data_IF_565765057215
#
_entry.id   IF_565765057215
#
_cell.length_a   1.000
_cell.length_b   1.000
_cell.length_c   1.000
_cell.angle_alpha   90.00
_cell.angle_beta   90.00
_cell.angle_gamma   90.00
#
_symmetry.space_group_name_H-M   'P 1'
#
loop_
_entity.id
_entity.type
_entity.pdbx_description
1 polymer ?
#
# COMPACT_ATOMS: atom_id res chain seq x y z
N UNK A 1 -23.39 -20.21 18.43
CA UNK A 1 -22.11 -20.27 18.96
C UNK A 1 -21.69 -20.55 17.62
N UNK A 2 -21.03 -22.06 17.28
CA UNK A 2 -20.59 -21.97 16.06
C UNK A 2 -20.52 -21.19 14.64
N UNK A 3 -21.92 -21.33 14.12
CA UNK A 3 -22.12 -20.32 13.28
C UNK A 3 -21.63 -19.00 13.05
N UNK A 4 -21.89 -18.35 14.29
CA UNK A 4 -22.11 -17.05 14.29
C UNK A 4 -20.35 -16.84 14.54
N UNK A 5 -19.53 -17.82 15.05
CA UNK A 5 -18.22 -17.48 14.55
C UNK A 5 -17.16 -17.76 13.37
N UNK A 6 -18.20 -18.88 12.89
CA UNK A 6 -17.67 -19.19 11.33
C UNK A 6 -17.72 -17.45 10.75
N UNK A 7 -19.02 -17.15 10.97
CA UNK A 7 -19.38 -16.23 10.03
C UNK A 7 -19.03 -14.72 10.50
N UNK A 8 -18.12 -14.66 11.61
CA UNK A 8 -17.53 -13.24 11.85
C UNK A 8 -16.08 -13.79 11.43
N UNK A 9 -15.53 -14.74 11.52
CA UNK A 9 -14.78 -14.90 10.97
C UNK A 9 -14.26 -14.93 9.54
N UNK A 10 -15.17 -15.38 8.63
CA UNK A 10 -15.11 -15.02 7.21
C UNK A 10 -15.39 -13.63 6.71
N UNK A 11 -16.17 -12.85 7.75
CA UNK A 11 -16.17 -11.36 7.45
C UNK A 11 -14.89 -10.43 7.51
N UNK A 12 -14.01 -10.94 9.09
CA UNK A 12 -12.50 -10.05 9.32
C UNK A 12 -12.02 -10.69 8.22
N UNK A 13 -11.47 -12.26 7.94
CA UNK A 13 -10.82 -12.74 7.15
C UNK A 13 -11.02 -11.76 5.05
N UNK A 14 -12.46 -11.37 4.92
CA UNK A 14 -12.83 -10.95 3.78
C UNK A 14 -12.19 -9.46 4.07
N UNK A 15 -12.63 -8.56 5.31
CA UNK A 15 -11.84 -7.18 5.18
C UNK A 15 -10.47 -7.22 5.24
N UNK A 16 -10.14 -7.79 5.83
CA UNK A 16 -8.40 -8.25 6.01
C UNK A 16 -7.81 -8.56 4.51
N UNK A 17 -8.84 -8.73 3.51
CA UNK A 17 -7.74 -8.18 2.23
C UNK A 17 -8.35 -6.97 1.52
N UNK A 18 -8.75 -6.08 1.86
CA UNK A 18 -8.88 -4.61 1.95
C UNK A 18 -8.90 -3.61 2.98
N UNK A 19 -8.50 -4.06 3.81
CA UNK A 19 -7.78 -3.52 4.58
C UNK A 19 -6.84 -3.88 5.52
N UNK A 20 -6.02 -3.61 6.56
CA UNK A 20 -5.30 -3.56 6.74
C UNK A 20 -4.91 -4.11 8.43
N UNK A 21 -4.18 -5.26 8.93
CA UNK A 21 -5.40 -6.04 9.73
C UNK A 21 -5.29 -4.95 11.54
N UNK A 22 -4.80 -4.13 11.48
CA UNK A 22 -4.55 -3.50 12.41
C UNK A 22 -6.23 -1.92 12.37
N UNK A 23 -6.04 -1.84 11.04
CA UNK A 23 -7.37 -1.19 10.27
C UNK A 23 -8.64 -2.06 10.90
N UNK A 24 -8.48 -3.25 10.40
CA UNK A 24 -9.77 -4.08 10.76
C UNK A 24 -10.13 -4.38 12.17
N UNK A 25 -8.75 -4.58 13.14
CA UNK A 25 -9.31 -4.33 14.37
C UNK A 25 -9.36 -3.03 15.36
N UNK A 26 -9.10 -2.13 14.87
CA UNK A 26 -9.69 -0.75 15.16
C UNK A 26 -10.97 -0.54 14.89
N UNK A 27 -11.43 -0.97 13.60
CA UNK A 27 -13.12 -0.83 13.36
C UNK A 27 -13.88 -2.35 13.94
N UNK A 28 -13.68 -3.00 14.24
CA UNK A 28 -14.16 -4.24 14.82
C UNK A 28 -14.09 -3.62 16.64
N UNK A 29 -12.73 -3.20 16.87
CA UNK A 29 -13.05 -2.86 18.76
C UNK A 29 -13.41 -1.91 19.53
N UNK A 30 -13.73 -0.61 18.29
CA UNK A 30 -14.10 0.66 18.19
C UNK A 30 -15.87 0.96 17.24
N UNK A 31 -16.68 0.67 18.19
CA UNK A 31 -18.06 1.60 17.56
C UNK A 31 -17.66 2.68 16.88
N UNK A 32 -16.73 3.77 17.46
CA UNK A 32 -16.35 4.41 16.25
C UNK A 32 -15.52 4.68 15.69
N UNK A 33 -14.76 3.12 15.34
CA UNK A 33 -13.87 3.16 14.46
C UNK A 33 -14.17 3.10 12.79
N UNK A 34 -16.01 4.02 12.50
CA UNK A 34 -16.06 4.20 11.58
C UNK A 34 -16.30 5.62 11.67
N UNK A 35 -15.98 6.63 12.79
CA UNK A 35 -16.30 8.08 12.70
C UNK A 35 -15.73 8.61 11.70
N UNK A 36 -16.29 9.64 10.94
CA UNK A 36 -15.90 10.58 10.10
C UNK A 36 -14.94 11.30 10.95
N UNK A 37 -13.36 11.40 10.30
CA UNK A 37 -12.20 12.27 11.02
C UNK A 37 -11.01 11.74 10.98
N UNK A 38 -10.56 13.03 11.33
CA UNK A 38 -8.96 12.14 11.50
C UNK A 38 -8.33 12.97 12.58
N UNK A 39 -6.89 12.78 12.67
CA UNK A 39 -5.90 13.33 13.99
C UNK A 39 -5.17 13.64 13.37
N UNK A 40 -4.13 14.72 13.34
CA UNK A 40 -2.90 15.20 12.55
C UNK A 40 -1.67 14.22 13.36
N UNK A 41 -1.16 13.52 12.68
CA UNK A 41 -0.22 12.66 13.02
C UNK A 41 1.03 12.35 12.50
N UNK A 42 2.46 12.66 12.59
CA UNK A 42 3.59 12.58 12.25
C UNK A 42 3.71 10.84 11.32
N UNK A 43 4.20 10.93 10.55
CA UNK A 43 4.17 9.47 9.72
C UNK A 43 5.36 9.55 8.88
N UNK A 44 5.71 8.41 8.33
CA UNK A 44 6.40 8.45 6.86
C UNK A 44 5.55 7.77 6.08
N UNK A 45 6.03 8.60 4.59
CA UNK A 45 4.96 7.95 3.41
C UNK A 45 6.03 7.68 2.75
N UNK A 46 5.73 6.63 2.03
CA UNK A 46 6.78 6.05 1.17
C UNK A 46 5.37 5.50 0.10
N UNK A 47 5.90 6.14 -1.61
CA UNK A 47 5.05 5.81 -3.08
C UNK A 47 6.23 5.78 -3.71
N UNK A 48 5.75 4.18 -3.90
CA UNK A 48 6.14 3.74 -5.43
C UNK A 48 5.84 3.57 -6.62
N UNK A 49 6.10 3.56 -7.91
CA UNK A 49 5.11 3.23 -8.92
C UNK A 49 6.29 2.56 -9.83
N UNK A 50 5.73 1.82 -11.07
CA UNK A 50 6.61 1.32 -12.11
C UNK A 50 6.81 1.91 -13.49
N UNK A 51 7.98 1.91 -13.40
CA UNK A 51 8.57 2.54 -14.76
C UNK A 51 7.96 2.29 -15.87
N UNK A 52 7.56 3.24 -16.99
CA UNK A 52 7.08 2.55 -18.20
C UNK A 52 5.82 1.42 -18.54
N UNK A 53 4.98 0.95 -17.48
CA UNK A 53 4.28 0.36 -17.24
C UNK A 53 2.68 0.84 -17.91
N UNK A 54 2.33 2.53 -17.86
CA UNK A 54 1.19 2.83 -18.48
C UNK A 54 1.70 2.53 -19.72
N UNK A 55 2.82 2.80 -20.74
CA UNK A 55 3.16 2.74 -22.06
C UNK A 55 3.21 1.21 -22.69
N UNK A 56 3.48 0.47 -21.68
CA UNK A 56 3.52 -1.04 -21.60
C UNK A 56 1.93 -1.87 -21.92
N UNK A 57 1.00 -1.36 -21.10
CA UNK A 57 -0.27 -1.67 -21.07
C UNK A 57 -0.68 -1.59 -22.18
N UNK A 58 -0.24 -0.90 -23.38
CA UNK A 58 -0.45 -0.37 -24.37
C UNK A 58 -0.37 -1.75 -25.57
N UNK A 59 0.99 -2.45 -24.92
CA UNK A 59 1.21 -3.69 -25.72
C UNK A 59 0.79 -5.20 -25.76
N UNK A 60 0.49 -4.98 -24.78
CA UNK A 60 -0.21 -5.84 -24.04
C UNK A 60 -1.46 -6.92 -23.77
N UNK A 61 -1.77 -7.69 -23.86
CA UNK A 61 -3.13 -8.21 -24.04
C UNK A 61 -4.08 -8.00 -22.22
N UNK A 62 -5.68 -7.46 -21.87
CA UNK A 62 -5.50 -7.39 -21.02
C UNK A 62 -5.14 -8.08 -19.98
N UNK A 63 -5.67 -9.34 -20.27
CA UNK A 63 -5.06 -10.89 -19.19
C UNK A 63 -3.97 -10.97 -18.99
N UNK A 64 -2.64 -10.55 -19.67
CA UNK A 64 -1.41 -10.21 -19.76
C UNK A 64 -0.81 -9.24 -18.21
N UNK A 65 -1.92 -7.72 -18.71
CA UNK A 65 -1.87 -6.86 -17.68
C UNK A 65 -2.07 -7.16 -16.31
N UNK A 66 -3.31 -8.00 -15.99
CA UNK A 66 -4.15 -7.87 -14.79
C UNK A 66 -2.84 -8.80 -14.07
N UNK A 67 -2.35 -10.03 -15.23
CA UNK A 67 -1.51 -11.32 -14.43
C UNK A 67 -0.40 -10.47 -13.87
N UNK A 68 0.74 -9.49 -14.63
CA UNK A 68 1.84 -9.23 -14.22
C UNK A 68 1.30 -8.18 -12.78
N UNK A 69 0.74 -7.17 -13.03
CA UNK A 69 -0.04 -6.51 -12.05
C UNK A 69 0.05 -7.15 -11.12
N UNK A 70 -1.00 -8.07 -10.41
CA UNK A 70 -1.35 -9.19 -9.65
C UNK A 70 0.02 -9.52 -8.81
N UNK A 71 0.77 -10.36 -10.22
CA UNK A 71 2.22 -10.19 -9.60
C UNK A 71 3.20 -9.54 -8.54
N UNK A 72 3.01 -8.45 -9.39
CA UNK A 72 3.84 -7.05 -8.91
C UNK A 72 3.01 -6.70 -7.46
N UNK A 73 1.93 -6.69 -7.50
CA UNK A 73 1.40 -6.23 -6.27
C UNK A 73 1.65 -7.34 -5.04
N UNK A 74 1.56 -8.73 -5.77
CA UNK A 74 1.41 -9.98 -4.57
C UNK A 74 2.80 -9.48 -3.59
N UNK A 75 3.93 -9.68 -4.43
CA UNK A 75 5.56 -9.29 -4.31
C UNK A 75 5.81 -8.69 -3.49
N UNK A 76 5.02 -7.30 -3.59
CA UNK A 76 5.54 -5.56 -2.98
C UNK A 76 4.52 -6.01 -1.99
N UNK A 77 3.44 -6.37 -2.04
CA UNK A 77 2.85 -6.57 -0.73
C UNK A 77 3.01 -7.24 0.73
N UNK A 78 3.96 -8.18 -0.01
CA UNK A 78 4.57 -9.36 1.19
C UNK A 78 5.84 -8.74 1.86
N UNK A 79 6.97 -7.66 0.96
CA UNK A 79 7.68 -7.05 1.52
C UNK A 79 7.38 -5.77 2.59
N UNK A 80 6.36 -5.12 1.60
CA UNK A 80 5.53 -4.25 2.84
C UNK A 80 5.03 -4.44 4.20
N UNK A 81 4.29 -5.80 4.08
CA UNK A 81 3.83 -6.34 5.36
C UNK A 81 4.99 -6.79 6.41
N UNK A 82 6.25 -7.23 5.80
CA UNK A 82 7.42 -7.93 6.88
C UNK A 82 7.79 -6.35 7.64
N UNK A 83 8.04 -5.53 6.79
CA UNK A 83 8.52 -4.13 7.61
C UNK A 83 7.52 -3.73 8.54
N UNK A 84 6.12 -3.91 8.31
CA UNK A 84 4.84 -3.64 9.12
C UNK A 84 4.44 -2.03 8.79
N UNK A 85 4.51 -1.88 6.77
CA UNK A 85 3.82 -0.98 6.29
C UNK A 85 2.25 -1.43 6.16
N UNK A 86 1.69 0.14 6.20
CA UNK A 86 0.33 -0.18 5.92
C UNK A 86 0.30 0.71 4.49
N UNK A 87 -0.59 -0.67 3.36
CA UNK A 87 -1.16 -0.24 2.56
C UNK A 87 -2.15 1.07 2.66
N UNK A 88 -1.88 2.03 2.16
CA UNK A 88 -2.86 3.03 2.28
C UNK A 88 -3.91 2.48 0.80
N UNK A 89 -3.24 2.82 -0.29
CA UNK A 89 -3.92 2.09 -1.95
C UNK A 89 -3.02 1.81 -2.55
N UNK A 90 -3.85 0.91 -4.13
CA UNK A 90 -3.13 0.79 -5.08
C UNK A 90 -3.82 1.87 -5.87
N UNK A 91 -2.97 2.76 -6.66
CA UNK A 91 -3.44 3.49 -7.83
C UNK A 91 -2.47 3.16 -9.14
N UNK A 92 -3.52 2.62 -9.46
CA UNK A 92 -2.80 1.68 -10.29
C UNK A 92 -1.52 0.53 -10.53
N UNK A 93 -0.25 1.00 -10.48
CA UNK A 93 0.51 0.39 -10.07
C UNK A 93 1.60 1.17 -9.43
N UNK A 94 1.11 2.33 -8.74
CA UNK A 94 1.64 3.01 -8.24
C UNK A 94 0.68 2.41 -6.30
N UNK A 95 1.84 2.30 -5.21
CA UNK A 95 1.57 1.86 -3.95
C UNK A 95 1.63 2.82 -2.98
N UNK A 96 0.30 3.35 -2.38
CA UNK A 96 0.86 3.94 -0.92
C UNK A 96 1.34 3.63 -0.16
N UNK A 97 2.23 3.37 0.59
CA UNK A 97 2.24 3.10 2.09
C UNK A 97 2.71 3.42 3.28
N UNK A 98 2.21 3.78 4.26
CA UNK A 98 2.23 4.19 5.79
C UNK A 98 2.81 3.69 6.79
N UNK A 99 3.85 4.56 7.19
CA UNK A 99 4.32 4.10 8.11
C UNK A 99 4.27 5.18 9.77
N UNK A 100 3.49 4.15 10.72
CA UNK A 100 3.29 5.70 11.41
C UNK A 100 1.80 5.23 12.03
N UNK A 101 1.28 5.02 10.95
CA UNK A 101 -0.04 4.91 11.35
C UNK A 101 -1.00 3.20 10.66
N UNK A 102 -1.44 2.85 10.94
CA UNK A 102 -2.67 2.86 12.74
C UNK A 102 -2.09 2.68 14.11
N UNK A 103 -0.06 2.12 13.97
CA UNK A 103 0.27 2.05 14.94
C UNK A 103 1.23 2.56 14.35
N UNK A 104 2.22 3.28 15.51
CA UNK A 104 3.30 4.52 15.34
C UNK A 104 3.96 3.78 16.25
N UNK A 105 5.37 3.87 15.93
CA UNK A 105 6.12 3.08 16.50
C UNK A 105 7.87 4.55 15.66
N UNK A 106 8.85 4.29 17.32
CA UNK A 106 9.71 5.07 17.49
C UNK A 106 10.40 5.01 16.10
N UNK A 107 10.47 3.56 15.21
CA UNK A 107 11.78 3.51 14.04
C UNK A 107 10.88 3.58 12.53
N UNK A 108 9.53 4.08 12.75
CA UNK A 108 9.19 4.08 11.43
C UNK A 108 9.72 4.82 10.15
N UNK A 109 10.70 5.44 10.21
CA UNK A 109 11.23 6.09 9.35
C UNK A 109 12.22 5.17 8.58
N UNK A 110 12.85 4.72 10.16
CA UNK A 110 13.90 3.27 9.72
C UNK A 110 13.44 2.10 8.94
N UNK A 111 12.27 1.60 9.19
CA UNK A 111 11.63 0.60 9.05
C UNK A 111 10.71 0.96 7.18
N UNK A 112 10.60 2.31 7.24
CA UNK A 112 10.24 2.61 5.64
C UNK A 112 11.21 2.42 4.75
N UNK A 113 12.60 3.11 5.16
CA UNK A 113 14.00 2.85 4.31
C UNK A 113 14.24 1.79 4.47
N UNK A 114 14.25 0.78 5.21
CA UNK A 114 13.95 -0.86 4.87
C UNK A 114 13.35 -1.65 3.98
N UNK A 115 12.32 -1.01 3.99
CA UNK A 115 11.36 -1.55 3.13
C UNK A 115 11.10 -1.33 1.86
N UNK A 116 11.68 -0.02 1.36
CA UNK A 116 12.12 0.34 -0.02
C UNK A 116 13.10 -0.30 -0.42
N UNK A 117 14.10 -0.66 -0.02
CA UNK A 117 15.46 -1.25 0.22
C UNK A 117 15.09 -2.57 -0.23
N UNK A 118 14.15 -3.12 0.41
CA UNK A 118 14.06 -5.07 0.46
C UNK A 118 12.81 -4.98 -1.23
N UNK A 119 12.32 -4.07 -1.54
CA UNK A 119 11.16 -3.75 -2.13
C UNK A 119 12.05 -3.54 -3.84
N UNK A 120 12.89 -2.76 -3.70
CA UNK A 120 14.16 -2.83 -4.82
C UNK A 120 14.97 -4.35 -5.19
N UNK A 121 15.20 -5.02 -4.22
CA UNK A 121 15.93 -6.24 -3.91
C UNK A 121 14.70 -7.10 -4.65
N UNK A 122 13.22 -6.93 -4.33
CA UNK A 122 12.67 -7.57 -4.64
C UNK A 122 11.53 -8.17 -5.95
N UNK A 123 12.61 -6.79 -6.41
CA UNK A 123 12.01 -6.41 -8.17
C UNK A 123 13.39 -7.57 -9.16
N UNK A 124 14.08 -8.24 -8.55
CA UNK A 124 14.97 -8.88 -8.94
C UNK A 124 13.86 -10.87 -9.59
N UNK A 125 12.90 -11.21 -8.19
CA UNK A 125 12.31 -12.30 -8.29
C UNK A 125 11.26 -11.96 -9.20
N UNK A 126 10.73 -10.66 -9.28
CA UNK A 126 9.31 -10.44 -10.38
C UNK A 126 9.86 -10.23 -11.35
N UNK A 127 11.15 -9.73 -11.94
CA UNK A 127 11.84 -9.66 -13.20
C UNK A 127 12.10 -11.11 -13.36
N UNK A 128 12.45 -11.70 -12.65
CA UNK A 128 12.80 -13.34 -13.39
C UNK A 128 11.77 -14.13 -13.98
N UNK A 129 10.48 -13.98 -13.33
CA UNK A 129 9.21 -14.33 -13.87
C UNK A 129 8.55 -13.43 -14.82
N UNK A 130 9.18 -12.30 -15.17
CA UNK A 130 8.90 -11.71 -16.41
C UNK A 130 9.72 -12.17 -17.38
N UNK A 131 10.75 -12.61 -17.36
CA UNK A 131 11.60 -13.29 -18.48
C UNK A 131 11.34 -14.47 -18.54
N UNK A 132 10.65 -15.23 -17.64
CA UNK A 132 10.39 -16.71 -18.04
C UNK A 132 8.75 -16.79 -18.72
N UNK A 133 8.12 -15.29 -19.20
CA UNK A 133 6.50 -14.99 -19.96
C UNK A 133 7.10 -14.25 -21.07
N UNK A 134 8.01 -13.88 -21.46
CA UNK A 134 8.42 -12.80 -22.08
C UNK A 134 8.12 -11.80 -22.35
N UNK A 135 7.93 -11.04 -21.16
CA UNK A 135 7.37 -9.96 -20.37
C UNK A 135 8.35 -8.83 -20.56
N UNK A 136 8.51 -7.71 -20.75
CA UNK A 136 8.99 -6.87 -20.14
C UNK A 136 9.90 -6.63 -18.97
N UNK A 137 10.87 -6.48 -18.82
CA UNK A 137 11.29 -6.08 -17.26
C UNK A 137 10.96 -4.15 -16.94
N UNK A 138 11.03 -4.45 -16.03
CA UNK A 138 10.30 -3.22 -15.07
C UNK A 138 11.33 -2.53 -14.51
N UNK A 139 11.24 -1.31 -14.21
CA UNK A 139 11.85 -0.80 -13.05
C UNK A 139 11.22 0.09 -11.80
N UNK A 140 11.31 0.56 -10.78
CA UNK A 140 10.64 0.97 -9.85
C UNK A 140 11.05 2.11 -9.62
N UNK A 141 10.49 3.45 -9.34
CA UNK A 141 10.88 4.58 -8.37
C UNK A 141 10.57 4.23 -6.93
N UNK A 142 11.09 5.07 -6.21
CA UNK A 142 10.34 5.33 -5.12
C UNK A 142 10.58 6.91 -4.09
N UNK A 143 9.56 7.18 -3.50
CA UNK A 143 10.14 8.75 -2.71
C UNK A 143 9.58 8.34 -1.23
N UNK A 144 10.36 8.60 -0.86
CA UNK A 144 9.55 8.77 0.63
C UNK A 144 9.97 10.39 1.40
N UNK A 145 9.11 10.51 2.67
CA UNK A 145 8.81 11.52 3.58
C UNK A 145 8.36 11.08 4.34
N UNK A 146 9.10 12.12 5.45
CA UNK A 146 8.44 12.31 6.62
C UNK A 146 7.25 13.59 7.07
N UNK A 147 6.44 13.64 7.58
CA UNK A 147 5.93 14.68 8.02
C UNK A 147 4.18 14.66 8.69
N UNK A 148 4.00 15.87 8.62
CA UNK A 148 2.54 15.41 9.40
C UNK A 148 1.29 15.64 8.29
N UNK A 149 0.35 14.75 8.59
CA UNK A 149 -0.81 13.90 7.62
C UNK A 149 -2.07 14.38 8.59
N UNK A 150 -3.12 14.22 8.15
CA UNK A 150 -4.32 13.94 8.63
C UNK A 150 -4.46 12.33 8.42
N UNK A 151 -4.38 11.61 9.59
CA UNK A 151 -4.91 10.01 9.51
C UNK A 151 -6.33 9.84 9.96
N UNK A 152 -7.19 9.49 8.89
CA UNK A 152 -8.66 8.71 9.62
C UNK A 152 -9.30 8.26 8.33
N UNK A 153 -10.61 8.27 8.94
CA UNK A 153 -11.83 8.00 7.89
C UNK A 153 -12.09 8.98 7.38
N UNK A 154 -12.00 9.41 6.18
CA UNK A 154 -11.93 10.41 5.03
C UNK A 154 -13.46 9.87 4.29
N UNK A 155 -14.48 10.13 3.53
CA UNK A 155 -15.38 10.38 2.72
C UNK A 155 -16.86 10.89 3.20
N UNK A 156 -17.64 9.70 3.25
CA UNK A 156 -18.90 10.40 3.13
C UNK A 156 -19.94 9.11 4.38
N UNK A 157 -20.90 9.72 4.49
CA UNK A 157 -21.58 8.33 5.27
C UNK A 157 -21.91 7.20 4.51
N UNK A 158 -22.15 7.13 3.00
CA UNK A 158 -22.12 6.20 2.08
C UNK A 158 -20.98 5.20 1.94
N UNK A 159 -19.67 6.09 1.85
CA UNK A 159 -18.46 5.48 1.69
C UNK A 159 -17.36 5.89 2.19
N UNK A 160 -16.67 5.25 3.03
CA UNK A 160 -15.44 5.33 4.17
C UNK A 160 -14.63 4.92 3.71
N UNK A 161 -13.23 5.70 3.68
CA UNK A 161 -11.65 5.14 3.32
C UNK A 161 -11.48 5.34 4.90
N UNK A 162 -10.39 4.53 4.98
CA UNK A 162 -9.27 4.73 6.24
C UNK A 162 -7.82 5.42 5.09
N UNK A 163 -7.76 6.60 5.31
CA UNK A 163 -6.60 7.02 4.49
C UNK A 163 -5.59 8.10 5.25
N UNK A 164 -4.95 8.69 4.72
CA UNK A 164 -3.94 9.64 4.99
C UNK A 164 -3.94 11.13 3.81
N UNK A 165 -4.39 12.49 4.60
CA UNK A 165 -4.26 13.42 3.76
C UNK A 165 -2.98 14.81 4.22
N UNK A 166 -2.61 15.35 3.24
CA UNK A 166 -2.35 16.52 3.59
C UNK A 166 -0.72 16.21 2.73
N UNK A 167 -0.31 17.85 2.53
CA UNK A 167 0.72 18.30 1.65
C UNK A 167 2.30 17.43 1.50
N UNK A 168 2.37 16.44 3.03
CA UNK A 168 3.32 14.90 2.95
C UNK A 168 2.77 14.66 1.95
N UNK A 169 1.80 13.99 1.64
CA UNK A 169 1.45 12.92 0.75
C UNK A 169 1.85 13.51 -0.55
N UNK A 170 1.15 14.55 -1.23
CA UNK A 170 1.40 15.22 -2.17
C UNK A 170 3.40 15.42 -2.60
N UNK A 171 3.95 15.73 -1.58
CA UNK A 171 5.64 15.83 -1.73
C UNK A 171 6.07 14.41 -1.93
N UNK A 172 5.55 13.38 -0.94
CA UNK A 172 6.45 12.34 -1.28
C UNK A 172 6.27 11.59 -2.92
N UNK A 173 4.83 12.20 -2.87
CA UNK A 173 4.44 11.59 -5.05
C UNK A 173 5.32 12.59 -5.89
N UNK A 174 5.33 13.95 -5.77
CA UNK A 174 6.78 14.52 -6.66
C UNK A 174 8.21 14.61 -6.61
N UNK A 175 8.20 13.53 -5.20
CA UNK A 175 9.53 13.35 -4.90
C UNK A 175 9.77 11.77 -5.80
N UNK A 176 8.76 11.25 -5.42
CA UNK A 176 8.49 9.91 -6.57
C UNK A 176 9.02 10.37 -7.77
N UNK A 177 8.20 11.01 -8.23
CA UNK A 177 8.53 11.54 -10.29
C UNK A 177 9.65 11.77 -10.26
N UNK A 178 10.72 12.19 -9.64
CA UNK A 178 11.88 12.82 -9.60
C UNK A 178 12.86 11.75 -9.59
N UNK A 179 12.55 10.21 -8.91
CA UNK A 179 13.55 9.22 -8.77
C UNK A 179 13.56 8.20 -10.23
N UNK A 180 14.64 8.17 -10.00
CA UNK A 180 15.34 7.16 -11.03
C UNK A 180 14.95 5.50 -10.72
N UNK A 181 14.56 4.96 -11.51
CA UNK A 181 14.12 3.18 -11.70
C UNK A 181 15.77 2.09 -11.34
#
# INVERSE_FOLDING_TARGET
AKQLERRNAFITRTFGRYLSDDVVERILDDPRGLSLGGELRTVTVLMNDLRGFTSMCERLRPAEVVALLNRYLECMTAVILEHEGTIDEFIGDAILVIFGAPLARPDDARRAVACALSMMLAMDEFSAWCLERGLPQLEMGIGLNTGDVIVGNIGSERRLKYGIVGATVNLTSRIETYTVG
#
